data_IF_731618042264
#
_entry.id   IF_731618042264
#
_cell.length_a   1.000
_cell.length_b   1.000
_cell.length_c   1.000
_cell.angle_alpha   90.00
_cell.angle_beta   90.00
_cell.angle_gamma   90.00
#
_symmetry.space_group_name_H-M   'P 1'
#
loop_
_entity.id
_entity.type
_entity.pdbx_description
1 polymer ?
#
# COMPACT_ATOMS: atom_id res chain seq x y z
N UNK A 1 -1.08 -4.00 22.80
CA UNK A 1 -1.71 -3.00 23.20
C UNK A 1 -2.73 -3.17 22.06
N UNK A 2 -2.51 -2.22 20.99
CA UNK A 2 -3.59 -2.41 19.77
C UNK A 2 -3.91 -4.05 19.18
N UNK A 3 -2.56 -4.56 18.43
CA UNK A 3 -2.97 -5.66 18.41
C UNK A 3 -3.72 -6.83 19.32
N UNK A 4 -2.74 -6.76 20.47
CA UNK A 4 -3.42 -7.98 21.52
C UNK A 4 -5.02 -7.16 21.83
N UNK A 5 -5.42 -5.96 21.56
CA UNK A 5 -6.73 -5.85 21.48
C UNK A 5 -7.93 -6.71 20.65
N UNK A 6 -7.03 -6.42 19.37
CA UNK A 6 -8.11 -7.02 17.71
C UNK A 6 -8.54 -8.61 18.52
N UNK A 7 -7.09 -8.97 18.43
CA UNK A 7 -6.90 -10.55 19.06
C UNK A 7 -7.78 -10.35 20.19
N UNK A 8 -7.81 -10.41 21.16
CA UNK A 8 -8.62 -9.90 22.08
C UNK A 8 -10.43 -10.09 22.09
N UNK A 9 -10.84 -9.34 20.75
CA UNK A 9 -12.15 -9.08 19.91
C UNK A 9 -12.24 -9.83 19.04
N UNK A 10 -11.35 -10.95 18.41
CA UNK A 10 -11.81 -12.01 17.48
C UNK A 10 -11.27 -11.86 16.71
N UNK A 11 -10.24 -10.68 16.24
CA UNK A 11 -9.65 -10.78 14.73
C UNK A 11 -8.39 -11.46 14.72
N UNK A 12 -8.29 -12.21 13.52
CA UNK A 12 -7.17 -13.23 13.60
C UNK A 12 -6.20 -12.51 12.53
N UNK A 13 -4.76 -12.48 13.33
CA UNK A 13 -3.59 -11.55 12.79
C UNK A 13 -2.50 -12.81 12.31
N UNK A 14 -2.53 -12.47 10.95
CA UNK A 14 -1.03 -13.01 10.14
C UNK A 14 0.31 -12.34 10.30
N UNK A 15 0.89 -13.00 11.50
CA UNK A 15 2.26 -11.99 11.27
C UNK A 15 3.00 -12.61 10.83
N UNK A 16 4.00 -11.99 10.38
CA UNK A 16 5.36 -12.33 9.71
C UNK A 16 4.44 -13.21 8.11
N UNK A 17 3.78 -13.19 7.88
CA UNK A 17 3.45 -13.64 6.34
C UNK A 17 3.35 -12.93 5.33
N UNK A 18 3.62 -13.50 4.22
CA UNK A 18 3.73 -12.89 3.06
C UNK A 18 2.57 -13.67 2.05
N UNK A 19 1.80 -12.57 1.71
CA UNK A 19 1.00 -12.98 0.51
C UNK A 19 1.51 -12.92 -0.50
N UNK A 20 1.11 -14.32 -1.56
CA UNK A 20 1.90 -14.81 -2.42
C UNK A 20 0.43 -14.64 -3.75
N UNK A 21 -0.76 -15.29 -3.19
CA UNK A 21 -1.60 -15.45 -4.36
C UNK A 21 -2.85 -14.94 -3.57
N UNK A 22 -3.78 -14.05 -4.50
CA UNK A 22 -5.40 -13.83 -4.00
C UNK A 22 -5.68 -13.51 -5.02
N UNK A 23 -6.91 -14.36 -5.17
CA UNK A 23 -8.04 -14.67 -6.19
C UNK A 23 -9.42 -15.01 -6.09
N UNK A 24 -10.29 -14.24 -6.90
CA UNK A 24 -11.71 -14.75 -6.16
C UNK A 24 -12.04 -16.19 -7.37
N UNK A 25 -12.32 -17.27 -6.13
CA UNK A 25 -13.18 -18.65 -6.56
C UNK A 25 -14.21 -18.77 -5.97
N UNK A 26 -15.41 -18.86 -6.64
CA UNK A 26 -16.31 -19.76 -6.41
C UNK A 26 -17.08 -18.32 -5.71
N UNK A 27 -17.01 -17.17 -5.63
CA UNK A 27 -17.48 -15.80 -5.43
C UNK A 27 -16.96 -15.65 -3.91
N UNK A 28 -15.79 -16.22 -3.55
CA UNK A 28 -15.21 -16.18 -2.22
C UNK A 28 -13.28 -15.72 -3.02
N UNK A 29 -13.01 -14.82 -2.01
CA UNK A 29 -11.65 -14.68 -2.11
C UNK A 29 -10.70 -15.51 -1.41
N UNK A 30 -9.85 -16.52 -2.16
CA UNK A 30 -8.94 -17.21 -1.46
C UNK A 30 -7.89 -16.68 -1.91
N UNK A 31 -6.89 -16.61 -0.99
CA UNK A 31 -5.81 -16.06 -0.21
C UNK A 31 -4.41 -17.07 0.09
N UNK A 32 -3.14 -17.36 -0.39
CA UNK A 32 -1.97 -18.09 -0.12
C UNK A 32 -0.66 -16.91 0.74
N UNK A 33 -0.97 -17.78 1.74
CA UNK A 33 0.49 -17.05 2.85
C UNK A 33 1.56 -17.85 3.00
N UNK A 34 2.86 -17.39 2.36
CA UNK A 34 3.95 -18.37 3.01
C UNK A 34 4.46 -17.71 4.47
N UNK A 35 5.00 -18.42 5.43
CA UNK A 35 5.35 -17.59 6.58
C UNK A 35 6.83 -18.24 6.27
N UNK A 36 7.50 -17.95 7.78
CA UNK A 36 9.50 -17.81 7.56
C UNK A 36 9.81 -18.68 7.36
N UNK A 37 9.04 -20.35 7.56
CA UNK A 37 9.24 -21.33 7.93
C UNK A 37 9.28 -22.22 6.04
N UNK A 38 9.00 -20.91 5.15
CA UNK A 38 8.52 -21.72 3.88
C UNK A 38 7.44 -22.34 3.76
N UNK A 39 6.76 -22.94 4.78
CA UNK A 39 5.25 -23.35 5.07
C UNK A 39 4.24 -22.19 4.05
N UNK A 40 3.28 -22.70 3.61
CA UNK A 40 2.23 -22.23 2.97
C UNK A 40 0.55 -22.56 3.57
N UNK A 41 -0.18 -21.98 3.52
CA UNK A 41 -1.46 -22.01 4.58
C UNK A 41 -2.32 -21.29 3.25
N UNK A 42 -3.14 -21.85 2.71
CA UNK A 42 -4.17 -21.44 2.24
C UNK A 42 -6.41 -20.84 3.22
N UNK A 43 -6.83 -19.57 2.55
CA UNK A 43 -7.61 -19.26 3.26
C UNK A 43 -8.65 -18.89 2.33
N UNK A 44 -9.92 -18.78 3.15
CA UNK A 44 -11.06 -18.24 2.87
C UNK A 44 -11.80 -17.20 3.13
N UNK A 45 -12.64 -16.00 2.40
CA UNK A 45 -12.96 -15.32 2.95
C UNK A 45 -14.20 -14.77 1.95
N UNK A 46 -15.36 -13.88 2.63
CA UNK A 46 -16.24 -13.44 1.48
C UNK A 46 -15.92 -12.46 0.88
N UNK A 47 -15.14 -11.39 1.07
CA UNK A 47 -14.51 -10.05 0.60
C UNK A 47 -13.03 -9.89 1.19
N UNK A 48 -12.70 -9.18 0.64
CA UNK A 48 -11.09 -8.63 1.17
C UNK A 48 -11.13 -6.83 0.98
N UNK A 49 -10.26 -6.40 1.87
CA UNK A 49 -10.18 -5.25 1.69
C UNK A 49 -8.18 -5.24 1.97
N UNK A 50 -7.75 -4.77 0.75
CA UNK A 50 -6.49 -4.44 0.30
C UNK A 50 -6.55 -2.83 0.45
N UNK A 51 -5.30 -2.83 2.02
CA UNK A 51 -4.96 -1.74 2.41
C UNK A 51 -3.54 -1.88 2.79
N UNK A 52 -2.47 -1.97 1.56
CA UNK A 52 -1.12 -2.23 1.76
C UNK A 52 -0.38 -1.07 1.70
N UNK A 53 -0.59 0.28 1.39
CA UNK A 53 -0.07 1.63 1.50
C UNK A 53 -0.33 2.54 0.30
N UNK A 54 0.07 3.75 0.16
CA UNK A 54 -0.59 4.45 -0.89
C UNK A 54 0.68 5.10 -2.09
N UNK A 55 0.16 5.35 -3.03
CA UNK A 55 1.07 5.80 -4.07
C UNK A 55 1.03 7.24 -4.14
N UNK A 56 1.39 8.52 -4.76
CA UNK A 56 1.80 9.57 -4.93
C UNK A 56 1.18 9.58 -5.99
N UNK A 57 -0.03 10.66 -6.46
CA UNK A 57 -1.19 10.93 -7.30
C UNK A 57 -0.73 12.25 -8.42
N UNK A 58 0.32 11.47 -9.31
CA UNK A 58 1.04 12.57 -10.40
C UNK A 58 0.74 12.36 -11.59
N UNK A 59 0.24 11.33 -12.30
CA UNK A 59 -0.29 10.77 -13.78
C UNK A 59 -1.45 11.88 -13.92
N UNK A 60 -1.20 12.43 -15.34
CA UNK A 60 -2.08 12.74 -15.86
C UNK A 60 -2.41 14.24 -15.37
N UNK A 61 -1.23 14.57 -14.21
CA UNK A 61 -1.84 15.90 -13.69
C UNK A 61 -0.87 17.15 -14.49
N UNK A 62 -0.01 16.74 -15.21
CA UNK A 62 0.83 18.02 -16.17
C UNK A 62 2.15 18.50 -15.80
N UNK A 63 2.41 17.81 -14.59
CA UNK A 63 3.44 18.29 -13.81
C UNK A 63 4.60 17.95 -14.92
N UNK A 64 4.69 16.57 -14.88
CA UNK A 64 6.10 16.14 -16.13
C UNK A 64 6.53 17.34 -17.62
N UNK A 65 4.84 17.63 -17.72
CA UNK A 65 5.08 18.32 -19.18
C UNK A 65 5.51 19.76 -18.82
N UNK A 66 5.16 20.21 -17.51
CA UNK A 66 5.82 21.32 -17.05
C UNK A 66 7.35 21.15 -16.53
N UNK A 67 7.87 20.49 -16.30
CA UNK A 67 9.71 20.21 -16.11
C UNK A 67 9.33 19.89 -13.98
N UNK A 68 8.22 19.86 -13.30
CA UNK A 68 8.18 19.57 -12.27
C UNK A 68 9.32 18.32 -11.98
N UNK A 69 9.92 18.43 -10.77
CA UNK A 69 10.98 17.18 -10.81
C UNK A 69 10.15 16.05 -9.75
N UNK A 70 10.56 14.92 -10.39
CA UNK A 70 9.67 13.98 -9.40
C UNK A 70 10.52 12.80 -9.39
N UNK A 71 10.66 12.01 -7.89
CA UNK A 71 11.89 11.36 -7.90
C UNK A 71 11.30 10.14 -8.59
N UNK A 72 11.89 8.97 -8.21
CA UNK A 72 11.69 7.55 -8.73
C UNK A 72 10.56 6.86 -8.53
N UNK A 73 10.11 7.08 -7.53
CA UNK A 73 8.67 6.60 -6.74
C UNK A 73 7.89 7.41 -6.78
N UNK A 74 7.46 8.96 -7.69
CA UNK A 74 6.93 10.05 -8.26
C UNK A 74 6.42 10.71 -7.27
N UNK A 75 7.24 10.85 -6.22
CA UNK A 75 7.05 12.47 -5.37
C UNK A 75 7.71 13.07 -5.77
N UNK A 76 7.14 14.16 -5.69
CA UNK A 76 7.38 15.91 -5.93
C UNK A 76 9.09 16.40 -5.21
N UNK A 77 9.76 16.44 -5.34
CA UNK A 77 11.05 17.07 -5.15
C UNK A 77 10.93 18.26 -4.78
N UNK A 78 11.30 18.45 -2.98
CA UNK A 78 10.89 19.66 -2.58
C UNK A 78 12.22 19.97 -1.80
N UNK A 79 12.42 21.72 -1.24
CA UNK A 79 12.99 22.00 -0.43
C UNK A 79 12.30 22.93 0.57
N UNK A 80 12.13 22.71 1.90
CA UNK A 80 10.83 23.87 2.97
C UNK A 80 9.88 24.15 1.56
N UNK A 81 9.39 22.97 1.24
CA UNK A 81 7.80 22.80 0.31
C UNK A 81 8.26 24.03 -0.59
N UNK A 82 9.29 24.37 -1.38
CA UNK A 82 9.60 24.59 -2.24
C UNK A 82 10.04 23.74 -3.57
N UNK A 83 8.91 23.80 -4.93
CA UNK A 83 10.04 22.83 -6.14
C UNK A 83 10.98 23.06 -6.92
N UNK A 84 11.17 22.43 -7.53
CA UNK A 84 12.49 23.24 -9.08
C UNK A 84 12.03 24.41 -9.79
N UNK A 85 10.63 24.57 -9.77
CA UNK A 85 9.83 25.68 -9.87
C UNK A 85 9.69 26.64 -9.34
N UNK A 86 10.29 28.00 -9.20
CA UNK A 86 10.14 29.29 -7.82
C UNK A 86 8.75 29.25 -7.64
N UNK A 87 7.57 29.56 -8.54
CA UNK A 87 5.96 29.32 -8.31
C UNK A 87 5.14 28.57 -7.33
N UNK A 88 5.40 27.39 -7.75
CA UNK A 88 5.27 26.14 -7.47
C UNK A 88 5.96 25.32 -6.13
N UNK A 89 4.90 25.00 -5.36
CA UNK A 89 5.16 24.43 -3.85
C UNK A 89 4.65 23.31 -4.00
N UNK A 90 5.10 22.24 -3.33
CA UNK A 90 4.08 21.12 -2.86
C UNK A 90 4.53 20.37 -0.73
N UNK A 91 3.71 20.35 -0.68
CA UNK A 91 3.17 20.16 1.04
C UNK A 91 2.68 18.57 0.85
N UNK A 92 3.44 18.16 1.62
CA UNK A 92 3.06 16.33 1.66
C UNK A 92 2.70 16.24 3.30
N UNK A 93 1.56 15.68 3.56
CA UNK A 93 0.79 15.14 4.77
C UNK A 93 1.00 13.98 5.32
#
# INVERSE_FOLDING_TARGET
MVEENLEANGVLIHRNSRLETMEIQDKQVKYVLTHPDDSQESFEAEKALVSVGRVPNVENTGMKEIGLELNDIGYIIDNDTQTNLDHIYAVET
#
